data_IF_882321471804
#
_entry.id   IF_882321471804
#
_cell.length_a   1.000
_cell.length_b   1.000
_cell.length_c   1.000
_cell.angle_alpha   90.00
_cell.angle_beta   90.00
_cell.angle_gamma   90.00
#
_symmetry.space_group_name_H-M   'P 1'
#
loop_
_entity.id
_entity.type
_entity.pdbx_description
1 polymer ?
#
# COMPACT_ATOMS: atom_id res chain seq x y z
N UNK A 1 1.15 -6.78 -18.45
CA UNK A 1 1.44 -6.96 -17.39
C UNK A 1 1.42 -5.59 -16.76
N UNK A 2 1.28 -4.21 -16.79
CA UNK A 2 1.19 -3.07 -16.33
C UNK A 2 -0.31 -2.73 -15.49
N UNK A 3 -1.49 -3.16 -16.25
CA UNK A 3 -2.92 -3.32 -15.71
C UNK A 3 -3.07 -4.58 -14.57
N UNK A 4 -2.14 -5.33 -14.51
CA UNK A 4 -2.43 -6.27 -13.53
C UNK A 4 -1.47 -6.28 -12.31
N UNK A 5 -0.75 -5.78 -12.56
CA UNK A 5 -0.30 -4.83 -11.85
C UNK A 5 -0.68 -3.54 -10.94
N UNK A 6 -1.25 -2.94 -11.43
CA UNK A 6 -1.84 -1.72 -11.02
C UNK A 6 -3.36 -2.12 -10.03
N UNK A 7 -3.66 -3.38 -10.70
CA UNK A 7 -5.22 -3.44 -9.70
C UNK A 7 -4.97 -3.97 -8.71
N UNK A 8 -3.73 -5.32 -8.59
CA UNK A 8 -3.17 -5.69 -7.80
C UNK A 8 -2.52 -4.85 -6.44
N UNK A 9 -1.63 -3.79 -6.88
CA UNK A 9 -1.41 -2.47 -6.31
C UNK A 9 -2.83 -2.32 -5.64
N UNK A 10 -3.87 -1.74 -6.32
CA UNK A 10 -5.21 -1.41 -5.62
C UNK A 10 -5.75 -2.13 -4.51
N UNK A 11 -6.12 -3.57 -4.99
CA UNK A 11 -6.29 -4.24 -4.11
C UNK A 11 -5.77 -4.46 -2.58
N UNK A 12 -4.29 -4.53 -2.41
CA UNK A 12 -3.31 -4.43 -1.17
C UNK A 12 -3.88 -2.85 -1.11
N UNK A 13 -3.82 -2.21 -1.52
CA UNK A 13 -4.43 -0.73 -0.78
C UNK A 13 -5.52 -0.35 -0.13
N UNK A 14 -6.42 -1.14 -0.61
CA UNK A 14 -7.92 -1.36 0.21
C UNK A 14 -7.69 -2.23 1.20
N UNK A 15 -7.53 -3.51 1.03
CA UNK A 15 -7.61 -4.04 2.40
C UNK A 15 -6.39 -3.25 3.12
N UNK A 16 -5.46 -3.07 3.12
CA UNK A 16 -4.34 -2.26 4.21
C UNK A 16 -5.35 -0.89 4.69
N UNK A 17 -6.07 -0.41 4.21
CA UNK A 17 -7.03 0.82 4.29
C UNK A 17 -8.11 0.51 5.29
N UNK A 18 -8.67 -0.75 5.08
CA UNK A 18 -10.16 -1.40 5.64
C UNK A 18 -9.09 -1.78 7.15
N UNK A 19 -7.93 -2.59 6.91
CA UNK A 19 -7.42 -3.01 8.12
C UNK A 19 -7.04 -1.58 9.59
N UNK A 20 -6.89 -0.72 8.90
CA UNK A 20 -6.52 0.47 9.36
C UNK A 20 -7.31 1.67 10.17
N UNK A 21 -8.59 0.89 9.54
CA UNK A 21 -9.46 1.66 9.90
C UNK A 21 -10.23 0.93 10.98
N UNK A 22 -9.78 -0.37 11.22
CA UNK A 22 -10.08 -1.41 12.56
C UNK A 22 -9.01 -1.17 13.24
N UNK A 23 -7.82 -0.66 13.11
CA UNK A 23 -6.86 -0.50 13.96
C UNK A 23 -6.88 0.92 14.76
N UNK A 24 -6.17 1.12 15.98
CA UNK A 24 -6.16 2.05 16.91
C UNK A 24 -4.74 3.17 16.17
N UNK A 25 -5.20 3.44 15.36
CA UNK A 25 -4.10 4.33 14.82
C UNK A 25 -4.07 5.76 15.62
N UNK A 26 -3.03 6.15 15.87
CA UNK A 26 -2.81 7.74 16.76
C UNK A 26 -3.45 8.52 15.84
N UNK A 27 -4.14 9.64 16.38
CA UNK A 27 -4.89 10.77 15.75
C UNK A 27 -3.65 11.54 14.45
N UNK A 28 -2.74 11.72 14.23
CA UNK A 28 -1.58 12.18 13.12
C UNK A 28 -1.59 11.29 12.47
N UNK A 29 -1.86 10.10 12.20
CA UNK A 29 -1.41 9.34 11.38
C UNK A 29 -2.56 8.96 10.59
N UNK A 30 -3.80 9.37 10.78
CA UNK A 30 -4.90 8.90 10.52
C UNK A 30 -4.94 9.47 8.89
N UNK A 31 -5.55 8.72 7.92
CA UNK A 31 -5.98 9.03 6.74
C UNK A 31 -4.78 8.97 5.82
N UNK A 32 -4.36 10.36 5.42
CA UNK A 32 -3.08 11.13 4.19
C UNK A 32 -1.85 10.27 5.11
N UNK A 33 -1.00 10.68 5.75
CA UNK A 33 0.28 10.11 6.31
C UNK A 33 0.40 8.54 6.29
N UNK A 34 -0.69 7.63 6.96
CA UNK A 34 -0.58 6.45 6.66
C UNK A 34 -0.79 5.83 5.38
N UNK A 35 -1.28 6.06 4.48
CA UNK A 35 -1.58 6.01 2.95
C UNK A 35 -0.32 6.11 2.09
N UNK A 36 0.51 7.28 2.67
CA UNK A 36 1.81 7.20 2.24
C UNK A 36 2.87 6.39 2.47
N UNK A 37 2.44 6.40 3.98
CA UNK A 37 3.82 5.03 4.09
C UNK A 37 3.34 3.88 3.86
N UNK A 38 2.46 3.62 3.90
CA UNK A 38 1.97 2.15 2.73
C UNK A 38 2.14 2.07 1.43
N UNK A 39 1.87 3.19 0.49
CA UNK A 39 2.41 3.39 -1.09
C UNK A 39 3.74 3.42 -1.27
N UNK A 40 4.61 4.24 -0.13
CA UNK A 40 5.89 3.66 0.10
C UNK A 40 6.49 2.55 -0.36
N UNK A 41 5.80 1.91 0.87
CA UNK A 41 5.88 0.70 1.18
C UNK A 41 5.77 -0.82 -0.18
N UNK A 42 4.92 -0.15 -0.55
CA UNK A 42 4.31 -0.82 -1.72
C UNK A 42 5.31 -0.65 -3.00
N UNK A 43 5.65 0.63 -2.84
CA UNK A 43 6.35 0.77 -4.40
C UNK A 43 7.94 0.00 -4.19
N UNK A 44 8.13 -0.40 -2.82
CA UNK A 44 9.45 -0.83 -2.47
C UNK A 44 9.30 -2.30 -2.66
N UNK A 45 8.26 -2.75 -2.49
CA UNK A 45 8.14 -4.12 -2.74
C UNK A 45 7.53 -4.47 -4.04
N UNK A 46 7.38 -3.70 -4.73
CA UNK A 46 7.71 -3.51 -6.46
C UNK A 46 8.81 -3.55 -7.06
N UNK A 47 9.89 -2.66 -6.48
CA UNK A 47 11.05 -2.85 -6.59
C UNK A 47 11.66 -3.53 -6.63
N UNK A 48 11.60 -4.73 -5.62
CA UNK A 48 12.16 -5.69 -5.23
C UNK A 48 11.81 -6.70 -6.55
N UNK A 49 10.96 -6.52 -6.87
CA UNK A 49 10.42 -7.56 -7.58
C UNK A 49 11.51 -7.77 -9.58
N UNK A 50 11.46 -6.30 -9.72
CA UNK A 50 12.32 -5.57 -10.78
C UNK A 50 13.77 -5.99 -11.17
N UNK A 51 14.70 -6.74 -9.80
CA UNK A 51 15.21 -7.30 -9.87
C UNK A 51 15.32 -9.05 -10.35
N UNK A 52 14.15 -9.40 -9.95
CA UNK A 52 13.92 -10.79 -10.82
C UNK A 52 13.80 -10.90 -12.04
N UNK A 53 14.71 -11.17 -13.03
CA UNK A 53 14.72 -11.02 -14.17
C UNK A 53 15.93 -12.00 -14.70
#
# INVERSE_FOLDING_TARGET
>A
GAGAGFTLALVIMAGIREELDLADVPKPFQGAPITLIVAGILALAFMGFAGMI
#
